data_IF_869398841327
#
_entry.id   IF_869398841327
#
_cell.length_a   1.000
_cell.length_b   1.000
_cell.length_c   1.000
_cell.angle_alpha   90.00
_cell.angle_beta   90.00
_cell.angle_gamma   90.00
#
_symmetry.space_group_name_H-M   'P 1'
#
loop_
_entity.id
_entity.type
_entity.pdbx_description
1 polymer ?
#
# COMPACT_ATOMS: atom_id res chain seq x y z
N UNK A 1 0.88 9.90 -5.59
CA UNK A 1 0.99 8.97 -6.51
C UNK A 1 2.78 8.31 -5.29
N UNK A 2 2.88 9.61 -4.93
CA UNK A 2 4.46 9.66 -3.97
C UNK A 2 4.15 8.67 -2.76
N UNK A 3 2.98 9.29 -2.46
CA UNK A 3 2.41 8.78 -1.11
C UNK A 3 2.47 6.67 -1.29
N UNK A 4 1.87 6.77 -2.45
CA UNK A 4 1.95 5.04 -2.24
C UNK A 4 3.39 4.24 -2.65
N UNK A 5 4.47 5.17 -2.58
CA UNK A 5 5.15 4.63 -2.94
C UNK A 5 6.27 3.99 -1.62
N UNK A 6 5.59 5.07 -0.53
CA UNK A 6 6.25 4.76 0.87
C UNK A 6 7.75 5.17 1.10
N UNK A 7 7.78 6.39 0.19
CA UNK A 7 8.99 7.21 0.03
C UNK A 7 8.66 8.52 0.94
N UNK A 8 9.79 8.91 1.43
CA UNK A 8 9.84 9.83 3.04
C UNK A 8 9.65 11.17 2.11
N UNK A 9 9.86 11.83 0.82
CA UNK A 9 10.69 12.55 0.07
C UNK A 9 9.42 13.17 -0.30
N UNK A 10 9.53 14.63 -0.08
CA UNK A 10 8.56 15.64 -0.32
C UNK A 10 8.73 15.71 -1.68
N UNK A 11 7.28 16.72 -2.45
CA UNK A 11 7.25 16.40 -4.11
C UNK A 11 8.17 17.43 -4.93
N UNK A 12 8.38 18.53 -3.91
CA UNK A 12 9.75 19.27 -4.26
C UNK A 12 10.91 18.75 -4.38
N UNK A 13 11.41 17.67 -3.56
CA UNK A 13 12.98 17.20 -3.64
C UNK A 13 12.81 16.28 -4.88
N UNK A 14 11.57 15.59 -5.17
CA UNK A 14 11.59 14.51 -6.40
C UNK A 14 11.38 15.27 -7.46
N UNK A 15 11.06 16.59 -7.90
CA UNK A 15 10.69 17.12 -8.63
C UNK A 15 12.36 17.94 -8.67
N UNK A 16 12.76 18.32 -8.21
CA UNK A 16 14.75 18.87 -8.11
C UNK A 16 15.45 17.81 -8.67
N UNK A 17 15.54 16.13 -7.91
CA UNK A 17 16.14 14.93 -8.27
C UNK A 17 15.90 14.64 -9.86
N UNK A 18 14.53 14.77 -10.22
CA UNK A 18 14.23 14.52 -11.59
C UNK A 18 14.93 15.95 -12.26
N UNK A 19 14.59 16.79 -12.01
CA UNK A 19 15.34 17.92 -12.48
C UNK A 19 16.71 18.23 -13.20
N UNK A 20 17.57 17.60 -12.08
CA UNK A 20 18.23 17.86 -11.96
C UNK A 20 19.01 16.52 -12.98
N UNK A 21 19.20 15.57 -12.50
CA UNK A 21 19.04 14.16 -13.85
C UNK A 21 18.54 14.77 -14.71
N UNK A 22 17.77 15.29 -15.33
CA UNK A 22 17.61 15.32 -17.00
C UNK A 22 18.01 16.08 -17.51
N UNK A 23 18.95 17.40 -16.80
CA UNK A 23 20.16 18.58 -16.93
C UNK A 23 21.18 17.85 -17.24
N UNK A 24 21.63 17.09 -15.93
CA UNK A 24 22.95 15.86 -16.15
C UNK A 24 23.09 15.19 -17.01
N UNK A 25 21.97 13.92 -17.43
CA UNK A 25 21.66 13.06 -18.48
C UNK A 25 21.43 14.11 -20.11
N UNK A 26 21.42 14.82 -19.90
CA UNK A 26 20.91 16.13 -21.37
C UNK A 26 22.56 16.80 -21.62
N UNK A 27 23.22 16.80 -20.26
CA UNK A 27 24.58 17.77 -21.19
C UNK A 27 25.30 16.53 -21.58
N UNK A 28 25.56 15.47 -20.63
CA UNK A 28 26.30 13.74 -21.14
C UNK A 28 25.75 13.54 -22.22
N UNK A 29 24.51 13.82 -22.91
CA UNK A 29 24.48 13.07 -24.19
C UNK A 29 24.49 13.87 -24.83
N UNK A 30 25.11 15.54 -24.88
CA UNK A 30 24.97 16.54 -25.62
C UNK A 30 26.72 16.22 -26.20
N UNK A 31 27.17 15.85 -25.09
CA UNK A 31 28.68 15.79 -25.42
C UNK A 31 29.47 15.21 -25.44
N UNK A 32 28.56 13.67 -25.83
CA UNK A 32 29.87 12.50 -25.95
C UNK A 32 28.50 11.94 -27.53
N UNK A 33 27.67 12.85 -27.96
CA UNK A 33 26.45 11.69 -29.04
C UNK A 33 26.39 12.94 -30.05
N UNK A 34 26.43 14.52 -29.65
CA UNK A 34 25.89 15.42 -30.07
C UNK A 34 24.84 15.94 -29.87
N UNK A 35 23.65 16.22 -30.82
CA UNK A 35 22.65 17.00 -30.42
C UNK A 35 21.40 15.70 -30.40
N UNK A 36 22.05 14.16 -31.02
CA UNK A 36 20.89 12.86 -31.00
C UNK A 36 21.03 12.61 -29.64
N UNK A 37 22.62 12.56 -29.01
CA UNK A 37 22.46 11.74 -27.56
C UNK A 37 22.08 12.46 -26.54
N UNK A 38 21.83 14.32 -26.46
CA UNK A 38 21.37 15.24 -25.92
C UNK A 38 19.51 15.09 -25.69
N UNK A 39 18.72 14.83 -27.03
CA UNK A 39 17.39 14.45 -27.21
C UNK A 39 16.97 12.86 -26.18
N UNK A 40 18.14 11.82 -26.52
CA UNK A 40 18.15 10.33 -26.00
C UNK A 40 18.40 10.89 -24.84
N UNK A 41 19.21 11.49 -24.24
CA UNK A 41 19.62 11.89 -22.71
C UNK A 41 18.61 12.78 -21.77
N UNK A 42 17.70 13.43 -22.43
CA UNK A 42 16.35 14.26 -21.64
C UNK A 42 15.12 13.38 -21.67
N UNK A 43 15.13 12.67 -22.81
CA UNK A 43 13.96 11.70 -22.58
C UNK A 43 14.10 10.38 -21.67
N UNK A 44 15.18 10.01 -21.53
CA UNK A 44 15.75 8.85 -20.40
C UNK A 44 15.63 9.62 -19.27
N UNK A 45 16.20 10.59 -18.86
CA UNK A 45 16.43 11.63 -17.64
C UNK A 45 14.98 11.69 -17.04
N UNK A 46 13.74 12.20 -18.21
CA UNK A 46 12.48 12.42 -17.99
C UNK A 46 11.64 11.13 -17.53
N UNK A 47 12.18 10.06 -18.00
CA UNK A 47 10.62 8.46 -18.16
C UNK A 47 11.36 7.21 -16.68
N UNK A 48 12.94 7.61 -16.52
CA UNK A 48 13.51 6.95 -15.61
C UNK A 48 12.86 7.00 -14.52
N UNK A 49 12.65 8.39 -13.59
CA UNK A 49 12.47 8.72 -12.49
C UNK A 49 10.78 7.83 -12.22
N UNK A 50 9.82 7.96 -13.21
CA UNK A 50 8.45 7.39 -13.33
C UNK A 50 8.79 5.80 -13.33
N UNK A 51 9.44 5.35 -14.16
CA UNK A 51 9.23 3.68 -14.20
C UNK A 51 9.75 3.48 -12.93
N UNK A 52 10.89 3.98 -12.16
CA UNK A 52 11.45 3.14 -10.63
C UNK A 52 10.50 3.98 -9.74
N UNK A 53 9.55 5.12 -9.72
CA UNK A 53 8.31 5.31 -9.00
C UNK A 53 7.25 4.08 -9.25
N UNK A 54 6.80 3.98 -10.46
CA UNK A 54 5.56 2.93 -10.86
C UNK A 54 6.01 1.52 -10.26
N UNK A 55 7.28 0.83 -10.43
CA UNK A 55 7.84 -0.21 -10.15
C UNK A 55 8.33 -0.49 -8.30
N UNK A 56 8.08 0.74 -7.97
CA UNK A 56 8.64 0.75 -6.46
C UNK A 56 6.48 0.58 -5.61
N UNK A 57 6.14 1.34 -6.29
CA UNK A 57 4.59 1.47 -5.76
C UNK A 57 4.03 -0.17 -5.97
N UNK A 58 4.64 -0.52 -7.42
CA UNK A 58 4.10 -2.13 -7.31
C UNK A 58 4.32 -2.62 -6.51
N UNK A 59 5.46 -3.09 -6.37
CA UNK A 59 5.85 -3.90 -5.53
C UNK A 59 5.89 -3.58 -4.07
N UNK A 60 5.47 -2.68 -3.23
CA UNK A 60 5.10 -2.36 -2.32
C UNK A 60 3.23 -2.67 -2.31
N UNK A 61 2.22 -2.46 -3.14
CA UNK A 61 1.05 -2.99 -3.30
C UNK A 61 1.30 -4.68 -3.85
N UNK A 62 1.96 -4.84 -4.29
CA UNK A 62 2.14 -6.20 -4.02
C UNK A 62 2.49 -7.10 -2.73
N UNK A 63 3.44 -6.70 -1.95
CA UNK A 63 3.85 -7.05 -0.72
C UNK A 63 2.73 -6.92 0.47
N UNK A 64 1.90 -5.86 0.16
CA UNK A 64 0.42 -5.82 1.32
C UNK A 64 -0.41 -7.06 0.71
N UNK A 65 -0.77 -6.90 -0.60
CA UNK A 65 -1.57 -7.78 -0.93
C UNK A 65 -1.07 -9.05 -0.53
N UNK A 66 0.09 -9.97 -0.61
CA UNK A 66 0.64 -10.99 -0.02
C UNK A 66 0.50 -10.80 1.19
N UNK A 67 0.44 -10.11 2.49
CA UNK A 67 0.96 -10.15 3.49
C UNK A 67 -1.26 -9.65 3.93
N UNK A 68 -2.22 -9.27 3.28
CA UNK A 68 -3.26 -9.54 3.42
C UNK A 68 -3.94 -10.38 4.08
N UNK A 69 -4.00 -11.76 3.66
CA UNK A 69 -4.38 -12.33 4.07
C UNK A 69 -4.37 -13.51 5.60
N UNK A 70 -2.93 -13.29 5.84
CA UNK A 70 -2.16 -13.50 7.24
C UNK A 70 -2.70 -12.39 7.88
N UNK A 71 -2.74 -11.27 7.35
CA UNK A 71 -3.20 -9.69 8.48
C UNK A 71 -5.10 -10.17 9.28
N UNK A 72 -5.55 -10.73 8.30
CA UNK A 72 -6.99 -10.88 8.27
C UNK A 72 -7.26 -12.00 9.60
N UNK A 73 -5.77 -12.92 9.44
CA UNK A 73 -6.55 -14.20 10.55
C UNK A 73 -5.69 -13.84 11.24
N UNK A 74 -4.80 -13.04 12.07
CA UNK A 74 -4.58 -12.27 12.96
C UNK A 74 -5.65 -11.73 13.23
N UNK A 75 -6.36 -11.17 13.15
CA UNK A 75 -7.40 -9.86 13.58
C UNK A 75 -8.34 -11.08 13.53
N UNK A 76 -8.82 -11.95 13.07
CA UNK A 76 -10.08 -12.86 13.38
C UNK A 76 -9.94 -13.91 14.77
N UNK A 77 -8.43 -14.17 14.94
CA UNK A 77 -8.01 -15.16 15.90
C UNK A 77 -8.16 -14.14 17.06
N UNK A 78 -7.66 -12.82 17.16
CA UNK A 78 -7.81 -11.74 18.36
C UNK A 78 -9.28 -11.53 18.39
N UNK A 79 -9.90 -11.15 17.37
CA UNK A 79 -11.45 -11.10 17.99
C UNK A 79 -12.15 -12.06 18.25
N UNK A 80 -11.70 -13.46 18.30
CA UNK A 80 -12.37 -15.04 18.89
C UNK A 80 -11.62 -14.85 20.15
N UNK A 81 -10.87 -14.54 20.18
CA UNK A 81 -10.10 -14.15 22.04
C UNK A 81 -10.78 -13.78 22.70
N UNK A 82 -11.77 -12.57 22.25
CA UNK A 82 -12.63 -11.53 22.70
C UNK A 82 -11.98 -10.29 22.62
N UNK A 83 -11.23 -10.11 22.13
CA UNK A 83 -10.29 -8.83 22.08
C UNK A 83 -11.37 -7.54 21.38
N UNK A 84 -11.47 -6.28 21.51
CA UNK A 84 -12.22 -5.70 20.34
C UNK A 84 -11.73 -5.50 19.45
N UNK A 85 -12.32 -4.62 18.17
CA UNK A 85 -11.66 -4.72 16.97
C UNK A 85 -10.49 -3.68 16.78
N UNK A 86 -10.49 -2.86 17.64
CA UNK A 86 -9.26 -1.80 17.89
C UNK A 86 -8.31 -2.50 18.48
N UNK A 87 -8.48 -3.47 19.11
CA UNK A 87 -7.27 -4.16 20.10
C UNK A 87 -6.77 -5.24 18.80
N UNK A 88 -7.79 -6.08 18.04
CA UNK A 88 -7.07 -6.69 17.82
C UNK A 88 -6.03 -6.17 16.15
N UNK A 89 -6.78 -5.05 15.60
CA UNK A 89 -5.69 -4.03 14.72
C UNK A 89 -4.70 -4.01 15.29
N UNK A 90 -4.50 -3.39 16.91
CA UNK A 90 -3.29 -3.46 17.30
C UNK A 90 -2.33 -3.95 17.02
N UNK A 91 -2.58 -5.58 17.47
CA UNK A 91 -1.89 -6.79 18.03
C UNK A 91 -1.72 -7.22 16.00
N UNK A 92 -2.53 -6.75 14.97
CA UNK A 92 -2.43 -7.45 13.81
C UNK A 92 -0.63 -6.33 13.01
N UNK A 93 -1.23 -5.14 13.90
CA UNK A 93 -0.19 -3.78 13.39
C UNK A 93 1.41 -4.26 13.61
N UNK A 94 1.23 -5.24 15.09
CA UNK A 94 2.61 -5.40 15.72
C UNK A 94 3.26 -6.73 15.35
N UNK A 95 2.24 -7.30 14.93
CA UNK A 95 2.58 -8.56 14.69
C UNK A 95 3.21 -9.10 12.96
N UNK A 96 2.22 -8.70 12.28
CA UNK A 96 2.87 -8.40 10.49
C UNK A 96 3.94 -7.46 10.38
N UNK A 97 4.74 -7.90 8.87
CA UNK A 97 5.43 -7.40 8.95
C UNK A 97 5.23 -5.68 7.81
N UNK A 98 6.75 -5.10 7.76
CA UNK A 98 6.07 -4.20 7.14
C UNK A 98 6.21 -4.07 5.04
N UNK A 99 4.94 -3.83 4.27
CA UNK A 99 4.69 -2.44 4.68
C UNK A 99 2.87 -2.54 5.53
N UNK A 100 2.65 -3.95 5.30
CA UNK A 100 1.40 -3.76 5.91
C UNK A 100 1.27 -3.55 7.18
N UNK A 101 2.00 -3.49 8.37
CA UNK A 101 2.34 -2.84 9.52
C UNK A 101 2.07 -1.50 9.33
N UNK A 102 2.69 -0.50 8.80
CA UNK A 102 2.48 0.40 8.31
C UNK A 102 1.38 1.07 8.27
N UNK A 103 0.90 0.91 7.19
CA UNK A 103 -0.83 1.33 6.77
C UNK A 103 -1.55 0.87 8.27
N UNK A 104 -1.75 -0.47 8.26
CA UNK A 104 -2.51 -0.36 9.80
C UNK A 104 -2.29 0.01 11.01
N UNK A 105 -0.92 0.18 11.41
CA UNK A 105 -0.93 1.04 12.34
C UNK A 105 -0.95 3.14 12.20
N UNK A 106 -0.95 3.50 10.83
CA UNK A 106 -1.89 4.73 10.58
C UNK A 106 -3.16 4.63 10.46
N UNK A 107 -3.81 3.57 9.99
CA UNK A 107 -5.48 3.95 10.64
C UNK A 107 -5.65 3.58 11.98
N UNK A 108 -5.08 3.29 13.02
CA UNK A 108 -5.26 3.18 14.57
C UNK A 108 -4.51 4.73 14.76
N UNK A 109 -3.52 5.21 14.31
CA UNK A 109 -3.05 6.74 14.43
C UNK A 109 -4.60 7.79 14.28
N UNK A 110 -5.38 7.03 12.85
CA UNK A 110 -5.98 8.56 12.81
C UNK A 110 -7.54 8.36 13.71
N UNK A 111 -7.89 7.16 13.96
CA UNK A 111 -9.01 6.46 14.26
C UNK A 111 -8.46 7.05 16.17
N UNK A 112 -7.33 7.19 16.88
CA UNK A 112 -6.57 7.65 18.31
C UNK A 112 -7.25 9.25 17.89
N UNK A 113 -6.91 10.14 16.96
CA UNK A 113 -7.32 10.92 16.66
C UNK A 113 -8.41 11.67 16.68
N UNK A 114 -9.41 10.88 16.38
CA UNK A 114 -11.07 11.06 16.25
C UNK A 114 -11.61 10.90 15.21
N UNK A 115 -10.75 10.38 14.44
CA UNK A 115 -11.30 9.81 13.41
C UNK A 115 -12.41 8.54 13.04
N UNK A 116 -13.11 8.57 12.18
CA UNK A 116 -14.42 7.27 12.74
C UNK A 116 -13.48 6.40 11.49
N UNK A 117 -13.81 5.04 12.52
CA UNK A 117 -13.17 3.81 12.06
C UNK A 117 -13.49 3.57 10.46
N UNK A 118 -14.67 3.82 10.37
CA UNK A 118 -15.33 3.34 9.02
C UNK A 118 -14.51 4.43 8.24
N UNK A 119 -14.67 5.81 7.99
CA UNK A 119 -13.59 6.63 7.48
C UNK A 119 -12.17 6.49 7.18
N UNK A 120 -11.36 5.90 8.14
CA UNK A 120 -10.16 5.21 7.85
C UNK A 120 -9.73 3.97 7.61
N UNK A 121 -10.49 3.09 7.68
CA UNK A 121 -10.44 2.19 7.09
C UNK A 121 -10.71 2.31 4.94
N UNK A 122 -11.59 3.21 5.10
CA UNK A 122 -11.96 3.69 3.61
C UNK A 122 -10.91 4.34 2.89
N UNK A 123 -9.61 5.35 3.91
CA UNK A 123 -8.64 5.97 3.69
C UNK A 123 -7.66 5.12 3.59
N UNK A 124 -7.39 3.66 4.43
CA UNK A 124 -6.69 2.86 3.81
C UNK A 124 -6.69 2.41 2.38
N UNK A 125 -8.03 1.97 1.85
CA UNK A 125 -8.58 1.29 0.79
C UNK A 125 -7.79 1.98 -0.56
N UNK A 126 -8.52 3.66 -0.67
CA UNK A 126 -7.78 4.64 -1.19
C UNK A 126 -6.42 4.14 -1.15
N UNK A 127 -5.29 4.88 -0.19
CA UNK A 127 -4.24 4.40 -0.20
C UNK A 127 -3.43 3.57 -0.62
N UNK A 128 -3.86 2.24 -0.73
CA UNK A 128 -3.24 1.15 -0.60
C UNK A 128 -3.69 0.80 -2.63
N UNK A 129 -4.86 0.95 -3.21
CA UNK A 129 -5.47 0.78 -3.69
C UNK A 129 -5.81 -0.87 -4.20
N UNK A 130 -6.02 -1.88 -3.63
CA UNK A 130 -6.05 -2.93 -3.35
C UNK A 130 -7.26 -3.34 -3.12
N UNK A 131 -8.03 -4.04 -4.15
CA UNK A 131 -9.87 -4.54 -4.55
C UNK A 131 -9.54 -5.86 -3.47
N UNK A 132 -8.57 -6.71 -2.82
CA UNK A 132 -8.86 -7.43 -1.58
C UNK A 132 -8.55 -6.81 -0.65
N UNK A 133 -8.15 -5.73 -0.58
CA UNK A 133 -8.34 -5.03 0.73
C UNK A 133 -9.58 -3.98 0.75
N UNK A 134 -10.17 -3.69 -0.34
CA UNK A 134 -11.68 -3.07 -0.67
C UNK A 134 -12.68 -4.08 -0.01
N UNK A 135 -12.45 -5.25 -0.54
CA UNK A 135 -13.39 -6.21 -0.22
C UNK A 135 -13.34 -6.22 1.16
N UNK A 136 -12.35 -6.84 1.90
CA UNK A 136 -11.92 -7.17 3.24
C UNK A 136 -12.66 -5.77 4.26
N UNK A 137 -12.55 -4.60 4.17
CA UNK A 137 -12.48 -3.31 4.41
C UNK A 137 -14.45 -3.04 4.50
N UNK A 138 -14.85 -3.57 2.92
CA UNK A 138 -16.54 -3.48 3.06
C UNK A 138 -17.60 -4.70 4.19
N UNK A 139 -16.13 -5.84 4.00
CA UNK A 139 -16.90 -6.94 4.52
C UNK A 139 -17.14 -6.46 6.10
N UNK A 140 -16.00 -5.81 6.46
CA UNK A 140 -15.27 -5.15 8.22
C UNK A 140 -16.82 -3.83 8.62
N UNK A 141 -17.27 -3.24 7.34
CA UNK A 141 -18.33 -2.43 7.56
C UNK A 141 -19.59 -3.24 7.74
N UNK A 142 -19.82 -3.84 7.02
CA UNK A 142 -21.04 -4.21 6.77
C UNK A 142 -21.15 -5.23 8.29
N UNK A 143 -20.68 -6.04 8.11
CA UNK A 143 -20.62 -6.75 9.94
C UNK A 143 -20.32 -5.88 11.06
N UNK A 144 -20.14 -5.12 11.32
CA UNK A 144 -20.03 -3.87 12.19
C UNK A 144 -20.97 -3.48 12.30
N UNK A 145 -21.82 -3.41 10.95
CA UNK A 145 -22.66 -2.10 11.28
C UNK A 145 -24.51 -3.57 11.56
N UNK A 146 -24.34 -4.73 10.75
CA UNK A 146 -25.40 -5.43 11.37
C UNK A 146 -25.48 -6.34 12.53
N UNK A 147 -24.43 -6.31 12.95
CA UNK A 147 -23.86 -7.26 14.14
C UNK A 147 -23.54 -8.63 13.71
N UNK A 148 -22.63 -9.29 14.15
CA UNK A 148 -22.57 -10.54 14.41
C UNK A 148 -21.10 -11.43 14.39
N UNK A 149 -21.01 -12.42 13.72
CA UNK A 149 -18.87 -12.69 13.84
C UNK A 149 -17.75 -12.36 13.31
N UNK A 150 -17.77 -11.61 12.87
CA UNK A 150 -17.00 -10.15 12.73
C UNK A 150 -15.55 -11.39 12.19
N UNK A 151 -15.29 -12.39 13.20
CA UNK A 151 -13.69 -13.19 12.78
C UNK A 151 -14.17 -14.08 11.73
N UNK A 152 -15.22 -14.81 12.12
CA UNK A 152 -15.93 -15.82 11.24
C UNK A 152 -16.06 -14.90 9.22
N UNK A 153 -16.38 -14.16 9.58
CA UNK A 153 -16.30 -13.18 7.79
C UNK A 153 -14.78 -12.89 7.94
N UNK A 154 -13.86 -12.32 8.40
CA UNK A 154 -12.75 -12.29 7.75
C UNK A 154 -11.91 -13.63 7.77
N UNK A 155 -12.25 -14.82 8.38
CA UNK A 155 -11.32 -16.09 8.59
C UNK A 155 -12.17 -16.05 6.67
N UNK A 156 -13.61 -16.03 6.19
CA UNK A 156 -13.62 -16.77 4.83
C UNK A 156 -13.33 -15.50 3.78
N UNK A 157 -12.67 -14.47 4.20
CA UNK A 157 -12.47 -14.05 3.51
C UNK A 157 -10.84 -13.78 3.05
N UNK A 158 -9.93 -14.03 4.01
CA UNK A 158 -8.84 -14.56 4.04
C UNK A 158 -8.68 -15.28 3.08
N UNK A 159 -9.36 -16.78 3.96
CA UNK A 159 -9.04 -18.08 2.78
C UNK A 159 -9.46 -17.99 0.96
N UNK A 160 -10.42 -16.71 0.97
CA UNK A 160 -11.07 -16.55 -0.73
C UNK A 160 -9.90 -15.66 -1.52
N UNK A 161 -8.68 -15.08 -0.04
CA UNK A 161 -7.49 -14.43 -0.95
C UNK A 161 -6.69 -15.11 -0.90
N UNK A 162 -6.33 -16.37 -0.57
CA UNK A 162 -5.30 -17.24 -0.71
C UNK A 162 -5.75 -18.15 -1.32
N UNK A 163 -6.96 -18.71 -1.78
CA UNK A 163 -7.14 -19.74 -3.07
C UNK A 163 -7.36 -18.65 -4.30
N UNK A 164 -7.55 -17.60 -4.45
CA UNK A 164 -6.83 -17.04 -5.85
C UNK A 164 -5.78 -16.69 -6.02
N UNK A 165 -4.82 -16.39 -4.96
CA UNK A 165 -3.17 -16.16 -5.03
C UNK A 165 -3.02 -17.52 -5.36
N UNK A 166 -3.27 -18.61 -4.96
CA UNK A 166 -2.83 -19.86 -5.69
C UNK A 166 -3.27 -20.19 -6.93
N UNK A 167 -4.49 -19.62 -6.94
CA UNK A 167 -4.37 -19.66 -8.96
C UNK A 167 -3.85 -18.78 -9.75
N UNK A 168 -3.31 -17.46 -9.21
CA UNK A 168 -2.38 -16.48 -9.68
C UNK A 168 -1.40 -17.08 -10.18
N UNK A 169 -0.90 -17.97 -9.08
CA UNK A 169 0.52 -18.49 -9.59
C UNK A 169 0.83 -19.79 -10.42
N UNK A 170 -0.44 -20.15 -11.09
CA UNK A 170 -0.28 -21.35 -11.81
C UNK A 170 -0.47 -21.04 -12.98
#
# INVERSE_FOLDING_TARGET
>A
KLEHAGWAIGSGEFLTIVFVGVILLGVLGFVFASALGAVAGVTLGAFAPFAVLSRAAGRRLAAIQGQLADTLMVIASSLRAGHSFLQSLDSAAKEIDQPAAGEFGRVLREIRLGRDTDDALEALVERVGSQDLEWAVTAIEVQRKIGGNLAEVLETVANTIRERETLRRQ
#
